data_IF_909973867497
#
_entry.id   IF_909973867497
#
_cell.length_a   1.000
_cell.length_b   1.000
_cell.length_c   1.000
_cell.angle_alpha   90.00
_cell.angle_beta   90.00
_cell.angle_gamma   90.00
#
_symmetry.space_group_name_H-M   'P 1'
#
loop_
_entity.id
_entity.type
_entity.pdbx_description
1 polymer ?
#
# COMPACT_ATOMS: atom_id res chain seq x y z
N UNK A 1 5.90 -6.57 -23.24
CA UNK A 1 6.65 -6.51 -22.48
C UNK A 1 6.74 -4.91 -21.27
N UNK A 2 6.23 -3.78 -21.51
CA UNK A 2 5.92 -2.66 -20.95
C UNK A 2 5.10 -2.83 -19.71
N UNK A 3 4.02 -3.50 -19.76
CA UNK A 3 3.01 -3.43 -18.81
C UNK A 3 3.44 -4.60 -17.68
N UNK A 4 4.19 -5.58 -17.95
CA UNK A 4 5.52 -6.27 -17.02
C UNK A 4 6.08 -5.63 -15.97
N UNK A 5 6.92 -5.19 -16.66
CA UNK A 5 7.98 -3.99 -16.21
C UNK A 5 7.19 -3.03 -14.73
N UNK A 6 6.25 -2.47 -15.60
CA UNK A 6 5.61 -1.44 -14.67
C UNK A 6 4.61 -2.20 -13.45
N UNK A 7 4.47 -3.76 -13.48
CA UNK A 7 3.63 -3.68 -12.58
C UNK A 7 4.68 -4.35 -11.37
N UNK A 8 5.79 -5.08 -11.97
CA UNK A 8 7.18 -4.99 -11.29
C UNK A 8 7.71 -3.88 -10.35
N UNK A 9 7.88 -2.67 -10.80
CA UNK A 9 8.39 -1.74 -10.87
C UNK A 9 7.10 -0.99 -9.32
N UNK A 10 6.17 -0.81 -9.48
CA UNK A 10 4.94 -0.49 -8.49
C UNK A 10 5.29 -1.33 -7.62
N UNK A 11 5.27 -2.73 -7.75
CA UNK A 11 5.01 -3.38 -6.83
C UNK A 11 6.57 -3.67 -5.55
N UNK A 12 7.89 -3.11 -6.27
CA UNK A 12 9.04 -2.77 -5.42
C UNK A 12 8.41 -1.35 -4.99
N UNK A 13 8.12 -0.15 -4.97
CA UNK A 13 8.02 0.79 -4.47
C UNK A 13 6.93 1.02 -3.32
N UNK A 14 5.84 -0.31 -3.66
CA UNK A 14 4.73 -0.58 -2.64
C UNK A 14 5.44 -0.78 -1.50
N UNK A 15 6.49 -1.92 -1.56
CA UNK A 15 7.10 -2.81 -0.58
C UNK A 15 8.19 -1.53 0.09
N UNK A 16 8.56 -0.81 -0.76
CA UNK A 16 9.69 0.17 -0.06
C UNK A 16 8.27 1.58 0.99
N UNK A 17 7.20 1.88 0.50
CA UNK A 17 6.42 2.88 0.81
C UNK A 17 5.82 2.06 2.58
N UNK A 18 5.43 1.20 1.97
CA UNK A 18 4.81 0.04 3.20
C UNK A 18 5.99 -0.37 4.29
N UNK A 19 6.92 -0.64 4.46
CA UNK A 19 7.75 -0.68 5.23
C UNK A 19 8.32 0.64 6.19
N UNK A 20 8.56 1.76 4.85
CA UNK A 20 8.18 3.00 5.73
C UNK A 20 7.25 3.72 6.54
N UNK A 21 5.66 3.42 5.62
CA UNK A 21 4.63 3.44 6.72
C UNK A 21 4.54 2.94 7.76
N UNK A 22 4.99 1.73 7.41
CA UNK A 22 5.00 0.74 9.24
C UNK A 22 5.68 1.26 10.02
N UNK A 23 7.06 2.04 9.71
CA UNK A 23 8.32 2.47 10.90
C UNK A 23 7.34 3.75 11.57
N UNK A 24 6.90 4.81 10.12
CA UNK A 24 6.03 5.46 10.71
C UNK A 24 5.38 5.81 11.77
N UNK A 25 4.12 4.94 11.61
CA UNK A 25 3.45 4.11 12.09
C UNK A 25 3.64 4.16 13.56
N UNK A 26 4.42 2.94 13.55
CA UNK A 26 5.39 2.69 15.04
C UNK A 26 5.40 4.03 15.45
N UNK A 27 6.33 4.49 14.74
CA UNK A 27 7.02 6.22 15.80
C UNK A 27 5.90 6.99 15.98
N UNK A 28 4.47 7.23 15.51
CA UNK A 28 3.45 7.62 15.94
C UNK A 28 3.11 7.40 17.61
N UNK A 29 2.50 5.87 17.05
CA UNK A 29 2.23 5.30 18.15
C UNK A 29 3.14 4.53 19.07
N UNK A 30 3.94 5.21 19.66
CA UNK A 30 5.16 5.46 21.02
C UNK A 30 3.84 5.09 22.15
N UNK A 31 4.83 4.89 23.77
CA UNK A 31 4.03 4.61 24.73
C UNK A 31 3.16 5.84 25.46
N UNK A 32 3.20 7.55 24.25
CA UNK A 32 3.22 8.72 25.09
C UNK A 32 1.58 8.54 24.22
N UNK A 33 1.59 8.37 23.20
CA UNK A 33 0.41 7.42 22.03
C UNK A 33 -0.69 6.71 22.65
N UNK A 34 -0.09 5.72 23.07
CA UNK A 34 -0.87 4.55 23.37
C UNK A 34 -1.13 4.54 25.20
N UNK A 35 -0.70 5.27 25.95
CA UNK A 35 -0.89 5.44 27.18
C UNK A 35 -1.82 6.82 27.15
N UNK A 36 -2.20 7.32 26.19
CA UNK A 36 -3.31 8.63 25.78
C UNK A 36 -2.65 9.91 27.06
N UNK A 37 -0.92 9.85 26.91
CA UNK A 37 -0.47 11.11 27.77
C UNK A 37 -0.40 12.02 26.72
N UNK A 38 -1.40 12.06 25.46
CA UNK A 38 -1.08 13.37 24.66
C UNK A 38 -2.34 13.94 24.26
N UNK A 39 -2.43 14.78 24.83
CA UNK A 39 -3.72 15.57 25.46
C UNK A 39 -3.48 17.14 25.52
N UNK A 40 -4.49 17.78 25.39
CA UNK A 40 -4.40 19.34 25.81
C UNK A 40 -4.92 19.66 27.13
N UNK A 41 -4.22 20.52 27.45
CA UNK A 41 -4.64 21.34 28.65
C UNK A 41 -5.65 22.79 28.50
N UNK A 42 -6.77 23.12 29.60
CA UNK A 42 -7.24 22.23 30.57
C UNK A 42 -8.38 21.86 30.09
N UNK A 43 -8.79 21.39 28.74
CA UNK A 43 -9.79 20.73 28.24
C UNK A 43 -9.52 19.02 28.34
N UNK A 44 -8.35 18.21 28.50
CA UNK A 44 -7.69 17.13 28.55
C UNK A 44 -8.25 16.54 27.43
N UNK A 45 -8.56 17.17 26.04
CA UNK A 45 -8.41 15.77 24.80
C UNK A 45 -7.47 15.64 24.21
N UNK A 46 -7.76 14.20 24.36
CA UNK A 46 -6.77 13.23 23.40
C UNK A 46 -6.44 13.28 22.49
N UNK A 47 -5.48 14.14 21.61
CA UNK A 47 -4.99 14.42 20.36
C UNK A 47 -5.11 13.65 19.04
N UNK A 48 -3.95 12.23 19.43
CA UNK A 48 -4.17 11.25 18.87
C UNK A 48 -4.94 10.20 19.43
N UNK A 49 -5.86 9.79 19.03
CA UNK A 49 -6.29 8.48 19.88
C UNK A 49 -5.66 6.67 19.28
N UNK A 50 -5.23 6.48 20.37
CA UNK A 50 -4.96 4.73 20.24
C UNK A 50 -5.51 4.13 19.15
N UNK A 51 -6.51 4.16 19.21
CA UNK A 51 -7.43 3.10 18.03
C UNK A 51 -7.20 3.25 16.65
N UNK A 52 -6.80 4.62 16.06
CA UNK A 52 -6.11 5.12 15.38
C UNK A 52 -5.05 3.71 15.14
N UNK A 53 -4.43 3.16 15.26
CA UNK A 53 -3.25 2.36 15.07
C UNK A 53 -3.95 1.16 14.66
N UNK A 54 -5.05 1.11 14.60
CA UNK A 54 -6.19 -0.49 14.58
C UNK A 54 -6.19 -0.02 13.01
N UNK A 55 -5.97 1.41 12.14
CA UNK A 55 -6.34 1.54 11.02
C UNK A 55 -4.96 1.64 10.04
N UNK A 56 -3.95 2.12 10.80
CA UNK A 56 -3.06 3.05 10.24
C UNK A 56 -1.69 1.45 9.52
N UNK A 57 -1.45 0.63 10.83
CA UNK A 57 -0.78 -0.80 10.83
C UNK A 57 -1.58 -1.62 9.72
N UNK A 58 -2.89 -1.95 9.80
CA UNK A 58 -3.18 -3.13 8.66
C UNK A 58 -3.07 -2.32 7.38
N UNK A 59 -3.65 -1.31 7.61
CA UNK A 59 -2.92 -0.28 5.94
C UNK A 59 -1.99 -1.04 5.06
N UNK A 60 -0.65 -0.37 5.95
CA UNK A 60 0.49 -0.45 5.39
C UNK A 60 1.04 -1.80 5.38
N UNK A 61 0.63 -2.36 6.52
CA UNK A 61 0.48 -4.48 6.44
C UNK A 61 0.25 -5.02 4.92
N UNK A 62 -1.16 -4.62 4.70
CA UNK A 62 -1.64 -5.10 3.34
C UNK A 62 -1.11 -4.65 2.33
N UNK A 63 -0.58 -3.69 2.28
CA UNK A 63 -0.23 -3.20 0.88
C UNK A 63 1.44 -3.70 0.47
N UNK A 64 1.98 -4.15 1.97
CA UNK A 64 3.46 -4.91 2.21
C UNK A 64 3.27 -6.17 2.10
N UNK A 65 1.97 -7.02 2.01
CA UNK A 65 1.55 -8.27 1.73
C UNK A 65 1.33 -8.58 0.46
N UNK A 66 0.60 -8.01 0.09
CA UNK A 66 -0.09 -8.41 -1.29
C UNK A 66 1.47 -8.09 -2.18
N UNK A 67 2.16 -7.02 -2.17
CA UNK A 67 3.23 -6.69 -3.33
C UNK A 67 4.16 -7.53 -2.99
N UNK A 68 4.61 -7.86 -1.71
CA UNK A 68 5.74 -8.74 -1.36
C UNK A 68 5.52 -10.30 -2.20
N UNK A 69 4.30 -10.84 -2.03
CA UNK A 69 4.19 -12.25 -2.05
C UNK A 69 3.63 -11.96 -3.61
N UNK A 70 3.48 -10.98 -4.73
CA UNK A 70 4.47 -10.47 -6.13
C UNK A 70 5.64 -11.39 -6.60
N UNK A 71 6.21 -10.28 -5.55
CA UNK A 71 7.69 -10.43 -5.93
C UNK A 71 8.37 -11.62 -5.22
N UNK A 72 7.75 -12.63 -4.55
CA UNK A 72 8.12 -13.94 -4.19
C UNK A 72 7.72 -14.65 -5.31
N UNK A 73 6.69 -14.42 -5.61
CA UNK A 73 5.89 -15.51 -6.87
C UNK A 73 6.67 -15.10 -8.24
N UNK A 74 7.61 -14.10 -8.22
CA UNK A 74 8.01 -14.51 -9.49
C UNK A 74 9.73 -15.49 -9.30
N UNK A 75 9.80 -15.68 -8.34
CA UNK A 75 10.67 -16.98 -7.88
C UNK A 75 10.60 -18.22 -7.29
N UNK A 76 8.83 -18.05 -7.36
CA UNK A 76 8.47 -19.18 -7.25
C UNK A 76 8.90 -20.68 -7.62
N UNK A 77 8.68 -22.15 -6.91
CA UNK A 77 8.76 -23.44 -7.50
C UNK A 77 7.82 -23.45 -8.48
N UNK A 78 7.98 -25.09 -8.86
CA UNK A 78 7.27 -25.47 -10.19
C UNK A 78 5.95 -25.96 -9.34
N UNK A 79 5.66 -26.11 -8.55
CA UNK A 79 4.59 -26.45 -7.61
C UNK A 79 3.79 -25.77 -7.21
N UNK A 80 4.30 -24.42 -7.12
CA UNK A 80 3.25 -22.75 -6.72
C UNK A 80 3.01 -22.70 -8.23
N UNK A 81 4.09 -22.16 -9.05
CA UNK A 81 3.18 -22.33 -10.32
C UNK A 81 2.30 -23.09 -10.75
N UNK A 82 2.72 -24.58 -10.66
CA UNK A 82 1.02 -25.06 -10.85
C UNK A 82 0.06 -24.79 -10.49
N UNK A 83 0.25 -24.96 -9.12
CA UNK A 83 -1.14 -24.74 -8.45
C UNK A 83 -1.89 -23.25 -8.68
N UNK A 84 -1.19 -22.41 -9.11
CA UNK A 84 -1.40 -20.81 -9.46
C UNK A 84 -2.03 -20.52 -10.85
N UNK A 85 -1.89 -21.68 -11.61
CA UNK A 85 -2.31 -22.22 -12.67
C UNK A 85 -3.91 -22.82 -12.96
N UNK A 86 -3.83 -23.88 -12.36
CA UNK A 86 -4.92 -24.85 -11.72
C UNK A 86 -6.06 -23.62 -11.12
N UNK A 87 -5.87 -22.97 -10.08
CA UNK A 87 -6.51 -21.96 -9.70
C UNK A 87 -6.34 -20.22 -10.02
N UNK A 88 -6.30 -20.31 -11.12
CA UNK A 88 -5.86 -18.77 -12.07
C UNK A 88 -7.13 -18.10 -11.78
N UNK A 89 -8.59 -18.37 -12.12
CA UNK A 89 -9.58 -17.44 -12.19
C UNK A 89 -9.47 -17.06 -10.30
N UNK A 90 -10.28 -18.28 -9.27
CA UNK A 90 -10.40 -17.92 -7.95
C UNK A 90 -9.03 -16.76 -7.91
N UNK A 91 -7.93 -17.02 -7.87
CA UNK A 91 -6.37 -16.23 -7.03
C UNK A 91 -6.63 -14.72 -7.84
N UNK A 92 -6.87 -15.06 -8.97
CA UNK A 92 -7.09 -13.39 -9.54
C UNK A 92 -7.73 -12.43 -9.24
N UNK A 93 -8.79 -13.13 -8.91
CA UNK A 93 -10.49 -12.28 -8.21
C UNK A 93 -9.96 -12.17 -6.61
N UNK A 94 -9.60 -12.94 -6.15
CA UNK A 94 -9.44 -12.48 -4.16
C UNK A 94 -8.03 -11.55 -4.50
N UNK A 95 -7.15 -11.40 -5.08
CA UNK A 95 -5.49 -10.48 -5.24
C UNK A 95 -6.59 -9.02 -6.11
N UNK A 96 -7.63 -9.21 -6.61
CA UNK A 96 -7.68 -8.24 -7.51
C UNK A 96 -8.73 -7.37 -6.00
N UNK A 97 -9.55 -8.21 -5.47
CA UNK A 97 -10.63 -7.53 -4.36
C UNK A 97 -9.61 -7.15 -3.12
N UNK A 98 -8.70 -7.97 -3.07
CA UNK A 98 -7.46 -7.71 -1.89
C UNK A 98 -7.09 -6.02 -2.24
N UNK A 99 -6.23 -5.91 -3.66
CA UNK A 99 -5.77 -4.98 -3.86
C UNK A 99 -6.85 -3.30 -3.95
N UNK A 100 -7.70 -3.88 -3.97
CA UNK A 100 -9.18 -2.73 -4.20
C UNK A 100 -9.19 -2.49 -2.90
N UNK A 101 -9.21 -3.61 -1.65
CA UNK A 101 -9.40 -3.16 -0.37
C UNK A 101 -8.46 -2.38 0.20
N UNK A 102 -6.96 -2.95 0.12
CA UNK A 102 -5.95 -1.72 -0.13
C UNK A 102 -6.16 -0.48 -0.47
N UNK A 103 -6.25 -0.25 -1.80
CA UNK A 103 -6.22 1.15 -2.31
C UNK A 103 -7.77 1.94 -1.59
N UNK A 104 -8.59 1.26 -1.14
CA UNK A 104 -9.43 2.28 -0.82
C UNK A 104 -9.14 2.56 0.87
N UNK A 105 -8.84 1.45 1.73
CA UNK A 105 -7.98 1.48 2.85
C UNK A 105 -6.85 2.63 2.78
N UNK A 106 -6.40 2.70 1.71
CA UNK A 106 -4.76 3.61 1.89
C UNK A 106 -5.51 5.08 1.84
N UNK A 107 -6.51 5.39 1.04
CA UNK A 107 -7.17 6.19 0.66
C UNK A 107 -7.36 6.81 1.51
N UNK A 108 -8.67 6.17 3.23
CA UNK A 108 -8.90 6.69 3.75
C UNK A 108 -8.24 6.96 5.31
N UNK A 109 -6.89 6.02 4.99
CA UNK A 109 -6.09 6.37 5.96
C UNK A 109 -5.12 7.76 5.95
N UNK A 110 -5.07 8.02 4.97
CA UNK A 110 -4.49 9.33 4.25
C UNK A 110 -5.27 10.67 4.87
N UNK A 111 -6.64 10.35 4.05
CA UNK A 111 -7.60 11.10 4.60
C UNK A 111 -7.78 11.57 6.08
N UNK A 112 -7.21 10.32 6.83
CA UNK A 112 -7.87 10.64 8.59
C UNK A 112 -6.09 11.47 9.40
N UNK A 113 -5.05 10.39 8.32
CA UNK A 113 -4.39 11.41 8.90
C UNK A 113 -4.29 12.93 8.68
N UNK A 114 -4.49 13.24 7.42
CA UNK A 114 -4.81 14.62 7.30
C UNK A 114 -5.93 15.18 8.52
N UNK A 115 -6.57 15.24 8.67
CA UNK A 115 -7.47 15.59 9.05
C UNK A 115 -7.01 15.33 10.62
N UNK A 116 -6.36 14.35 11.42
CA UNK A 116 -5.26 14.37 12.63
C UNK A 116 -4.18 15.71 12.66
N UNK A 117 -3.41 15.59 11.00
CA UNK A 117 -2.47 16.45 11.27
C UNK A 117 -2.77 18.26 10.82
N UNK A 118 -4.64 18.58 10.64
CA UNK A 118 -4.98 19.57 10.66
C UNK A 118 -5.52 19.91 12.12
N UNK A 119 -5.75 19.52 13.03
CA UNK A 119 -6.03 19.09 14.83
C UNK A 119 -5.07 19.40 15.62
N UNK A 120 -3.59 19.09 15.01
CA UNK A 120 -2.64 19.07 16.04
C UNK A 120 -1.62 20.38 15.30
N UNK A 121 -2.08 20.64 14.47
CA UNK A 121 -1.01 21.92 13.39
C UNK A 121 -1.12 23.37 14.48
N UNK A 122 -2.17 23.72 14.68
CA UNK A 122 -2.35 24.85 15.99
C UNK A 122 -1.16 25.24 17.15
N UNK A 123 -1.20 24.03 17.61
CA UNK A 123 -0.24 23.35 18.17
C UNK A 123 1.20 22.88 18.37
N UNK A 124 1.23 22.79 17.04
CA UNK A 124 2.93 22.45 16.04
C UNK A 124 3.69 23.79 16.23
N UNK A 125 2.46 24.87 15.92
CA UNK A 125 3.03 26.41 15.88
C UNK A 125 3.08 27.14 17.14
N UNK A 126 1.80 27.36 17.97
CA UNK A 126 1.40 27.97 19.01
C UNK A 126 1.13 27.95 20.69
N UNK A 127 1.98 26.60 20.34
CA UNK A 127 1.67 26.23 21.73
C UNK A 127 2.55 26.42 23.05
N UNK A 128 1.79 26.75 24.08
CA UNK A 128 3.03 26.89 25.41
C UNK A 128 2.45 25.45 26.39
N UNK A 129 3.71 24.80 26.94
CA UNK A 129 4.51 24.79 27.04
C UNK A 129 5.67 24.66 25.73
N UNK A 130 6.99 24.92 25.87
CA UNK A 130 7.48 24.54 24.47
C UNK A 130 7.96 23.43 24.18
N UNK A 131 8.08 22.47 25.41
CA UNK A 131 7.98 21.28 25.23
C UNK A 131 6.88 20.66 24.50
N UNK A 132 4.84 20.92 24.85
CA UNK A 132 4.43 20.41 24.57
C UNK A 132 3.93 20.76 22.59
N UNK A 133 4.50 21.88 22.25
CA UNK A 133 4.84 22.48 20.93
C UNK A 133 5.76 21.78 20.32
N UNK A 134 7.13 21.47 20.60
CA UNK A 134 7.99 20.20 19.93
C UNK A 134 7.27 19.27 19.85
N UNK A 135 6.33 18.38 20.71
CA UNK A 135 6.03 17.22 20.69
C UNK A 135 4.53 17.42 19.73
N UNK A 136 4.46 18.25 19.43
CA UNK A 136 3.17 18.55 18.67
C UNK A 136 3.50 18.87 17.38
N UNK A 137 4.49 19.46 17.09
CA UNK A 137 5.19 19.77 16.01
C UNK A 137 5.75 18.51 15.29
N UNK A 138 6.61 17.36 15.92
CA UNK A 138 7.08 16.02 16.01
C UNK A 138 5.74 15.20 15.27
N UNK A 139 4.86 14.71 15.97
CA UNK A 139 3.84 14.37 15.69
C UNK A 139 2.97 14.59 14.22
N UNK A 140 2.95 16.36 13.99
CA UNK A 140 2.31 16.56 13.00
C UNK A 140 3.49 16.52 11.60
N UNK A 141 4.36 16.17 11.80
CA UNK A 141 5.31 16.12 10.57
C UNK A 141 5.05 14.55 10.34
N UNK A 142 4.90 14.07 11.17
CA UNK A 142 4.41 12.15 11.25
C UNK A 142 3.06 11.87 10.18
N UNK A 143 2.33 12.56 11.34
CA UNK A 143 0.59 12.24 10.34
C UNK A 143 0.99 12.71 8.94
N UNK A 144 1.64 13.96 8.63
CA UNK A 144 1.65 14.41 7.14
C UNK A 144 2.68 13.76 6.03
N UNK A 145 3.80 12.94 6.64
CA UNK A 145 4.63 12.05 5.91
C UNK A 145 3.48 10.67 5.94
N UNK A 146 2.76 10.18 6.56
CA UNK A 146 2.13 9.35 6.61
C UNK A 146 1.04 9.72 5.49
N UNK A 147 0.62 10.94 5.31
CA UNK A 147 -0.42 11.48 4.58
C UNK A 147 -0.13 11.04 3.05
N UNK A 148 1.06 11.12 3.03
CA UNK A 148 1.93 11.27 1.29
C UNK A 148 2.19 9.88 1.02
N UNK A 149 2.53 8.86 2.16
CA UNK A 149 2.74 7.62 2.19
C UNK A 149 1.42 6.69 2.11
N UNK A 150 0.73 7.00 2.53
CA UNK A 150 -0.87 6.14 2.16
C UNK A 150 -1.23 7.10 1.27
N UNK A 151 -1.00 7.91 0.58
CA UNK A 151 -1.70 8.69 -0.56
C UNK A 151 -0.83 7.69 -1.94
N UNK A 152 0.69 7.46 -1.46
CA UNK A 152 1.25 6.60 -3.06
C UNK A 152 1.23 5.33 -2.76
N UNK A 153 0.81 4.54 -1.33
CA UNK A 153 0.26 3.38 -1.41
C UNK A 153 -1.12 3.03 -2.41
N UNK A 154 -1.97 4.21 -1.78
CA UNK A 154 -3.41 3.77 -2.93
C UNK A 154 -2.72 4.40 -4.31
N UNK A 155 -2.25 5.19 -4.64
CA UNK A 155 -2.13 5.38 -5.92
C UNK A 155 -1.48 3.92 -7.15
N UNK A 156 -0.49 3.56 -6.40
CA UNK A 156 0.11 2.59 -7.04
C UNK A 156 -1.03 1.07 -6.60
N UNK A 157 -1.61 0.82 -5.55
CA UNK A 157 -2.18 0.23 -5.59
C UNK A 157 -3.56 0.25 -6.69
N UNK A 158 -3.47 1.32 -7.07
CA UNK A 158 -5.04 1.54 -7.99
C UNK A 158 -4.04 1.33 -9.42
N UNK A 159 -2.95 1.84 -9.97
CA UNK A 159 -2.25 1.20 -10.73
C UNK A 159 -2.39 -0.38 -11.26
N UNK A 160 -1.83 -0.76 -10.48
CA UNK A 160 -2.06 -2.51 -10.63
C UNK A 160 -3.08 -3.01 -10.65
N UNK A 161 -4.11 -2.62 -9.60
CA UNK A 161 -5.18 -2.82 -10.51
C UNK A 161 -5.94 -2.86 -11.91
N UNK A 162 -5.83 -1.41 -12.36
CA UNK A 162 -5.92 -0.88 -13.56
C UNK A 162 -5.40 -1.47 -14.84
N UNK A 163 -4.19 -1.92 -14.39
CA UNK A 163 -3.32 -2.52 -15.48
C UNK A 163 -3.48 -4.15 -15.70
N UNK A 164 -3.32 -4.09 -14.43
CA UNK A 164 -3.97 -5.91 -14.72
C UNK A 164 -5.27 -6.18 -14.47
N UNK A 165 -6.31 -5.69 -14.09
CA UNK A 165 -7.37 -6.53 -13.97
C UNK A 165 -8.49 -5.68 -14.54
N UNK A 166 -8.27 -4.34 -14.66
CA UNK A 166 -9.53 -3.42 -15.74
C UNK A 166 -8.84 -3.12 -17.16
N UNK A 167 -7.75 -3.52 -17.53
CA UNK A 167 -6.64 -3.27 -18.56
C UNK A 167 -7.04 -2.35 -19.20
N UNK A 168 -5.58 -1.60 -19.54
CA UNK A 168 -5.64 -0.31 -20.16
C UNK A 168 -5.61 -1.02 -21.76
N UNK A 169 -5.40 -2.20 -21.85
CA UNK A 169 -5.25 -3.28 -23.32
C UNK A 169 -5.95 -4.45 -22.69
N UNK A 170 -7.30 -4.87 -23.47
CA UNK A 170 -7.97 -5.94 -23.00
C UNK A 170 -7.41 -7.56 -23.75
N UNK A 171 -6.41 -7.70 -22.56
CA UNK A 171 -6.23 -8.71 -23.07
C UNK A 171 -5.95 -9.60 -21.69
N UNK A 172 -6.64 -10.24 -20.42
CA UNK A 172 -6.73 -10.45 -19.36
C UNK A 172 -5.50 -11.62 -19.42
N UNK A 173 -4.45 -11.17 -18.68
CA UNK A 173 -3.24 -11.43 -18.36
C UNK A 173 -3.33 -11.70 -16.92
N UNK A 174 -3.21 -13.50 -16.50
CA UNK A 174 -3.48 -13.66 -15.47
C UNK A 174 -2.10 -13.73 -14.87
N UNK A 175 -2.12 -13.98 -13.43
CA UNK A 175 -1.14 -14.39 -12.58
C UNK A 175 -0.25 -15.37 -13.57
N UNK A 176 -0.20 -16.22 -14.02
CA UNK A 176 0.20 -17.48 -14.94
C UNK A 176 1.22 -16.85 -15.40
N UNK A 177 0.82 -16.10 -16.72
CA UNK A 177 1.08 -15.29 -17.87
C UNK A 177 2.63 -14.31 -17.56
N UNK A 178 2.39 -13.86 -16.00
CA UNK A 178 3.15 -13.02 -15.33
C UNK A 178 4.94 -13.76 -15.11
N UNK A 179 4.25 -14.85 -14.42
CA UNK A 179 5.46 -15.97 -13.78
C UNK A 179 6.37 -16.23 -14.81
N UNK A 180 5.23 -16.58 -16.40
CA UNK A 180 6.27 -17.26 -17.66
C UNK A 180 7.36 -16.07 -17.82
N UNK A 181 8.57 -16.30 -17.76
CA UNK A 181 9.45 -15.66 -18.01
C UNK A 181 9.42 -15.65 -19.85
N UNK A 182 9.41 -14.29 -20.50
CA UNK A 182 9.15 -14.27 -21.70
C UNK A 182 10.53 -15.35 -22.39
N UNK A 183 9.36 -16.13 -23.08
CA UNK A 183 10.14 -17.00 -24.09
C UNK A 183 9.45 -16.15 -25.33
N UNK A 184 10.89 -15.44 -26.01
CA UNK A 184 10.57 -15.50 -26.96
C UNK A 184 10.66 -16.10 -27.55
N UNK A 185 10.16 -16.35 -28.76
CA UNK A 185 10.10 -16.12 -30.30
C UNK A 185 9.08 -15.39 -30.67
N UNK A 186 9.26 -13.94 -30.75
CA UNK A 186 9.23 -13.02 -31.91
C UNK A 186 9.61 -14.07 -33.88
N UNK A 187 8.93 -14.97 -34.21
CA UNK A 187 9.11 -14.19 -35.96
C UNK A 187 8.58 -16.35 -36.13
N UNK A 188 7.45 -16.03 -36.92
CA UNK A 188 6.23 -16.90 -38.00
C UNK A 188 6.64 -18.53 -37.83
N UNK A 189 5.24 -18.71 -37.37
CA UNK A 189 4.95 -19.67 -37.65
C UNK A 189 4.08 -19.51 -38.56
N UNK A 190 3.96 -19.98 -40.00
CA UNK A 190 3.24 -20.14 -41.16
C UNK A 190 1.66 -20.43 -40.97
N UNK A 191 0.55 -19.64 -40.64
CA UNK A 191 -0.78 -20.37 -42.06
C UNK A 191 -0.53 -21.03 -42.64
N UNK A 192 -0.46 -22.08 -43.13
CA UNK A 192 -0.43 -22.92 -44.29
C UNK A 192 -0.89 -24.83 -43.84
N UNK A 193 -1.77 -24.96 -43.75
CA UNK A 193 -2.23 -26.42 -44.23
C UNK A 193 -3.94 -26.37 -43.96
N UNK A 194 -4.83 -25.86 -45.21
CA UNK A 194 -6.15 -26.38 -44.98
C UNK A 194 -5.75 -26.53 -47.03
N UNK A 195 -6.77 -28.33 -46.86
CA UNK A 195 -6.72 -28.82 -48.38
C UNK A 195 -5.40 -30.40 -48.03
#
# INVERSE_FOLDING_TARGET
MHSSNLIFICNVVLVIASIAGLCLSSSVFDFIVASRLYYTVPDHKVLITPSLALYLFPCSALSFLLSFLYLLFLSAGARVIKFAIDYELPLSLIHAFLMCVACVFSSFTSFVCAQNAADIAGYAVFATPAQFQLASAWYYSRLRALVVISGLQCILNGIVVAVLYLGINCKYRTFAHLSQKPLQPDVVERTTYFA
#
